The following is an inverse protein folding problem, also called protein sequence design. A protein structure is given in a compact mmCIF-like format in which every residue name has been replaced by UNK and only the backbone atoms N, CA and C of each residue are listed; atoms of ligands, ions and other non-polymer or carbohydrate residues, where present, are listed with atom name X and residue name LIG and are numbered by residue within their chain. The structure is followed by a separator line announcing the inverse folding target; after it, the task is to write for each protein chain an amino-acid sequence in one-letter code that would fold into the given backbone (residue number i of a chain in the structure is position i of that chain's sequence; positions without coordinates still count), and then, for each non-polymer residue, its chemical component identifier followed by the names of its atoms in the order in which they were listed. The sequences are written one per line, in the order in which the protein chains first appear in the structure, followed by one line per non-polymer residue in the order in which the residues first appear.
data_IF_814930007238
#
_entry.id   IF_814930007238
#
_cell.length_a   1.000
_cell.length_b   1.000
_cell.length_c   1.000
_cell.angle_alpha   90.00
_cell.angle_beta   90.00
_cell.angle_gamma   90.00
#
_symmetry.space_group_name_H-M   'P 1'
#
loop_
_entity.id
_entity.type
_entity.pdbx_description
1 polymer ?
#
# COMPACT_ATOMS: atom_id res chain seq x y z
N UNK A 1 1.22 10.93 12.37
CA UNK A 1 1.90 12.32 11.80
C UNK A 1 1.15 13.08 10.89
N UNK A 2 1.08 14.05 10.21
CA UNK A 2 -0.16 15.05 9.55
C UNK A 2 0.99 15.52 8.21
N UNK A 3 0.74 15.41 7.03
CA UNK A 3 1.14 15.43 5.89
C UNK A 3 0.65 16.41 4.99
N UNK A 4 1.06 17.83 5.23
CA UNK A 4 0.39 18.90 4.50
C UNK A 4 0.76 19.18 3.27
N UNK A 5 1.12 18.02 1.91
CA UNK A 5 0.70 18.16 1.08
C UNK A 5 -0.30 17.25 0.61
N UNK A 6 -0.54 16.33 1.14
CA UNK A 6 -2.07 15.58 0.77
C UNK A 6 -2.64 15.55 1.65
N UNK A 7 -2.88 16.31 2.68
CA UNK A 7 -3.78 16.48 4.07
C UNK A 7 -4.52 15.59 4.74
N UNK A 8 -3.24 14.28 4.93
CA UNK A 8 -3.85 12.88 5.23
C UNK A 8 -3.14 12.29 6.89
N UNK A 9 -3.49 12.32 7.79
CA UNK A 9 -2.96 11.68 8.92
C UNK A 9 -2.36 10.19 8.45
N UNK A 10 -0.84 10.31 9.01
CA UNK A 10 0.14 9.36 8.39
C UNK A 10 1.02 8.13 9.32
N UNK A 11 1.79 7.02 9.11
CA UNK A 11 2.26 7.02 10.12
C UNK A 11 3.94 7.68 10.25
N UNK A 12 4.71 8.02 10.99
CA UNK A 12 6.02 8.82 11.28
C UNK A 12 6.87 7.89 10.14
N UNK A 13 6.85 6.59 9.59
CA UNK A 13 7.67 5.70 8.95
C UNK A 13 7.30 5.89 7.45
N UNK A 14 6.37 6.58 7.38
CA UNK A 14 5.88 7.09 5.87
C UNK A 14 6.49 8.57 5.92
N UNK A 15 7.29 9.07 6.51
CA UNK A 15 7.78 10.70 5.82
C UNK A 15 9.20 10.25 6.14
N UNK A 16 10.06 11.42 5.63
CA UNK A 16 11.23 11.49 5.24
C UNK A 16 12.22 10.94 6.63
N UNK A 17 13.11 10.62 6.88
CA UNK A 17 14.24 10.75 7.70
C UNK A 17 15.11 11.37 8.17
N UNK A 18 15.41 11.85 6.95
CA UNK A 18 16.34 13.02 6.14
C UNK A 18 15.68 13.74 5.14
N UNK A 19 16.56 15.23 4.86
CA UNK A 19 15.85 15.93 3.68
C UNK A 19 16.76 15.70 2.59
N UNK A 20 15.78 15.88 1.00
CA UNK A 20 16.51 14.92 0.09
C UNK A 20 17.94 15.96 -0.62
N UNK A 21 17.97 16.88 -0.30
CA UNK A 21 19.64 17.20 -0.02
C UNK A 21 20.39 18.49 0.98
N UNK A 22 21.42 18.51 1.06
CA UNK A 22 21.64 18.64 2.98
C UNK A 22 21.55 20.54 2.73
N UNK A 23 21.32 21.21 1.78
CA UNK A 23 20.87 22.42 1.61
C UNK A 23 19.25 22.95 1.89
N UNK A 24 18.37 21.55 2.38
CA UNK A 24 17.37 22.09 2.54
C UNK A 24 17.21 22.35 4.37
N UNK A 25 17.03 23.23 4.40
CA UNK A 25 17.04 23.48 5.93
C UNK A 25 15.16 23.95 6.21
N UNK A 26 14.55 23.28 6.51
CA UNK A 26 12.79 23.03 6.68
C UNK A 26 12.65 21.30 7.22
N UNK A 27 11.92 21.37 8.09
CA UNK A 27 11.56 20.07 8.77
C UNK A 27 10.80 19.03 7.79
N UNK A 28 10.46 17.88 7.80
CA UNK A 28 10.06 16.90 6.94
C UNK A 28 8.32 16.45 7.39
N UNK A 29 7.67 17.95 6.34
CA UNK A 29 6.38 18.04 6.59
C UNK A 29 4.85 17.16 5.74
N UNK A 30 6.33 16.89 4.63
CA UNK A 30 5.67 15.52 3.61
C UNK A 30 6.00 14.66 3.67
N UNK A 31 4.67 13.96 3.28
CA UNK A 31 5.23 12.24 3.57
C UNK A 31 6.02 11.89 2.13
N UNK A 32 6.99 10.43 2.07
CA UNK A 32 7.52 9.81 1.06
C UNK A 32 6.62 9.80 -0.09
N UNK A 33 5.46 9.29 -0.26
CA UNK A 33 4.30 9.61 -1.13
C UNK A 33 4.63 10.88 -2.45
N UNK A 34 4.36 11.74 -1.07
CA UNK A 34 4.09 12.97 -1.48
C UNK A 34 5.33 13.92 -2.39
N UNK A 35 6.66 13.52 -1.59
CA UNK A 35 8.13 13.72 -1.68
C UNK A 35 8.40 13.84 -3.22
N UNK A 36 8.21 11.98 -3.09
CA UNK A 36 8.61 11.37 -4.17
C UNK A 36 8.39 11.70 -5.45
N UNK A 37 6.97 12.04 -5.56
CA UNK A 37 5.83 12.62 -6.24
C UNK A 37 6.46 14.02 -7.57
N UNK A 38 6.56 14.65 -6.00
CA UNK A 38 7.18 16.44 -6.83
C UNK A 38 8.44 16.19 -7.21
N UNK A 39 9.24 15.48 -6.77
CA UNK A 39 10.70 14.86 -7.20
C UNK A 39 10.40 14.23 -8.68
N UNK A 40 9.60 13.75 -8.89
CA UNK A 40 9.05 12.92 -10.24
C UNK A 40 8.89 13.95 -11.65
N UNK A 41 7.73 14.60 -10.90
CA UNK A 41 6.96 15.69 -11.70
C UNK A 41 8.05 16.45 -12.32
N UNK A 42 8.56 17.31 -10.83
CA UNK A 42 8.98 18.19 -11.24
C UNK A 42 10.34 18.64 -10.71
N UNK A 43 11.19 18.06 -10.56
CA UNK A 43 12.71 17.75 -10.26
C UNK A 43 12.74 18.63 -9.30
N UNK A 44 11.95 18.78 -8.34
CA UNK A 44 12.10 20.05 -7.00
C UNK A 44 11.54 19.29 -5.81
N UNK A 45 11.97 19.99 -4.79
CA UNK A 45 11.77 19.72 -3.77
C UNK A 45 10.16 20.15 -3.04
N UNK A 46 9.55 19.45 -2.76
CA UNK A 46 8.34 19.27 -2.31
C UNK A 46 7.96 20.60 -1.30
N UNK A 47 8.71 20.90 -0.50
CA UNK A 47 9.04 22.28 0.72
C UNK A 47 9.58 23.41 0.12
N UNK A 48 10.92 23.39 -0.19
CA UNK A 48 11.14 24.32 -0.36
C UNK A 48 11.95 24.91 -1.64
N UNK A 49 11.16 24.16 -2.67
CA UNK A 49 11.01 24.16 -4.13
C UNK A 49 12.52 24.14 -4.70
N UNK A 50 13.43 23.68 -3.91
CA UNK A 50 15.16 23.62 -4.63
C UNK A 50 15.01 22.31 -5.62
N UNK A 51 15.79 22.76 -6.38
CA UNK A 51 16.05 21.54 -7.28
C UNK A 51 16.60 20.03 -7.04
N UNK A 52 15.87 19.10 -7.44
CA UNK A 52 16.99 17.38 -6.65
C UNK A 52 16.60 17.03 -8.00
N UNK A 53 17.76 16.38 -8.57
CA UNK A 53 18.26 15.47 -9.55
C UNK A 53 17.53 14.22 -9.48
N UNK A 54 16.69 13.21 -10.19
CA UNK A 54 16.06 11.96 -10.19
C UNK A 54 16.93 11.40 -9.58
N UNK A 55 18.26 11.33 -9.83
CA UNK A 55 19.80 10.19 -9.24
C UNK A 55 19.96 10.55 -8.29
N UNK A 56 19.82 11.71 -7.63
CA UNK A 56 20.03 11.79 -6.11
C UNK A 56 20.04 10.88 -4.83
N UNK A 57 20.77 10.72 -4.42
CA UNK A 57 20.88 9.10 -3.21
C UNK A 57 19.79 9.38 -2.13
N UNK A 58 19.43 10.70 -1.82
CA UNK A 58 18.02 10.23 -1.01
C UNK A 58 16.95 10.42 -1.53
N UNK A 59 16.55 10.88 -2.58
CA UNK A 59 15.23 10.73 -3.53
C UNK A 59 15.40 9.01 -3.75
N UNK A 60 16.32 8.76 -4.02
CA UNK A 60 16.77 6.76 -4.61
C UNK A 60 15.90 6.32 -3.46
N UNK A 61 16.62 6.37 -2.32
CA UNK A 61 16.47 6.09 -0.97
C UNK A 61 14.92 5.83 -0.18
N UNK A 62 14.47 7.26 -0.44
CA UNK A 62 13.18 7.71 -0.80
C UNK A 62 12.22 6.28 -1.17
N UNK A 63 12.29 6.05 -2.74
CA UNK A 63 12.03 5.49 -3.43
C UNK A 63 11.42 4.21 -2.88
N UNK A 64 12.81 3.69 -2.62
CA UNK A 64 13.18 2.22 -1.71
C UNK A 64 12.33 1.96 -0.64
N UNK A 65 12.30 3.58 0.11
CA UNK A 65 11.38 3.07 1.14
C UNK A 65 9.81 2.97 1.12
N UNK A 66 9.77 3.35 0.40
CA UNK A 66 8.38 3.71 -0.29
C UNK A 66 7.49 2.34 -0.64
N UNK A 67 8.51 1.39 -1.53
CA UNK A 67 8.30 0.15 -2.26
C UNK A 67 8.55 -1.02 -1.21
N UNK A 68 9.25 -0.41 -0.26
CA UNK A 68 9.23 -1.71 1.06
C UNK A 68 8.06 -1.57 2.31
N UNK A 69 8.10 -0.19 2.15
CA UNK A 69 6.13 0.08 2.82
C UNK A 69 5.05 -0.38 2.05
N UNK A 70 4.81 -0.39 0.75
CA UNK A 70 3.96 -0.50 -0.10
C UNK A 70 4.62 -1.21 -1.65
N UNK A 71 4.61 -2.60 -0.89
CA UNK A 71 5.32 -3.54 -1.83
C UNK A 71 4.40 -3.66 -2.91
N UNK A 72 4.63 -3.69 -4.24
CA UNK A 72 3.60 -4.00 -5.62
C UNK A 72 3.06 -5.63 -4.94
N UNK A 73 2.06 -6.27 -4.85
CA UNK A 73 1.57 -7.50 -5.09
C UNK A 73 2.58 -8.23 -5.90
N UNK A 74 2.96 -9.46 -6.11
CA UNK A 74 3.85 -10.06 -7.18
C UNK A 74 2.73 -10.20 -8.22
N UNK A 75 3.11 -9.95 -8.97
CA UNK A 75 2.49 -9.61 -10.22
C UNK A 75 3.17 -11.52 -11.06
N UNK A 76 1.87 -12.40 -11.07
CA UNK A 76 2.29 -13.55 -11.18
C UNK A 76 2.66 -13.64 -13.26
N UNK A 77 3.85 -13.59 -13.08
CA UNK A 77 4.53 -13.81 -14.72
C UNK A 77 3.97 -15.17 -15.21
N UNK A 78 3.10 -15.11 -15.92
CA UNK A 78 2.80 -16.30 -16.97
C UNK A 78 2.76 -15.93 -18.56
N UNK A 79 3.57 -16.20 -19.17
CA UNK A 79 3.88 -15.64 -20.72
C UNK A 79 3.05 -16.63 -21.59
N UNK A 80 2.47 -15.58 -22.89
CA UNK A 80 1.67 -15.83 -24.00
C UNK A 80 1.07 -17.21 -23.88
N UNK A 81 -0.23 -17.01 -24.29
CA UNK A 81 -0.74 -16.90 -25.29
C UNK A 81 -2.32 -16.73 -25.74
N UNK A 82 -2.90 -16.33 -26.41
CA UNK A 82 -3.83 -15.64 -26.62
C UNK A 82 -4.76 -16.59 -26.65
N UNK A 83 -5.84 -16.96 -25.20
CA UNK A 83 -7.34 -16.89 -25.34
C UNK A 83 -8.24 -15.86 -24.48
N UNK A 84 -9.24 -16.12 -24.49
CA UNK A 84 -9.98 -14.42 -23.91
C UNK A 84 -9.81 -14.74 -22.28
N UNK A 85 -9.39 -14.19 -22.08
CA UNK A 85 -9.42 -13.60 -20.50
C UNK A 85 -10.01 -12.74 -20.22
N UNK A 86 -11.40 -13.01 -19.98
CA UNK A 86 -11.97 -11.53 -18.96
C UNK A 86 -11.26 -11.88 -17.69
N UNK A 87 -10.45 -10.39 -17.58
CA UNK A 87 -9.37 -9.70 -16.91
C UNK A 87 -10.44 -9.72 -15.80
N UNK A 88 -10.70 -10.58 -14.73
CA UNK A 88 -11.22 -9.88 -13.56
C UNK A 88 -10.17 -10.90 -12.29
N UNK A 89 -9.44 -10.15 -11.61
CA UNK A 89 -8.51 -10.34 -10.81
C UNK A 89 -9.71 -10.05 -9.47
N UNK A 90 -10.57 -10.32 -9.48
CA UNK A 90 -11.16 -10.21 -8.21
C UNK A 90 -10.38 -10.71 -7.08
N UNK A 91 -9.42 -9.97 -6.72
CA UNK A 91 -8.60 -10.58 -5.26
C UNK A 91 -9.36 -9.20 -4.31
N UNK A 92 -9.15 -10.03 -3.11
CA UNK A 92 -9.58 -9.36 -1.81
C UNK A 92 -7.91 -9.69 -0.81
N UNK A 93 -7.70 -8.57 -0.29
CA UNK A 93 -6.46 -8.72 0.82
C UNK A 93 -7.33 -8.87 2.36
N UNK A 94 -6.90 -10.09 3.11
CA UNK A 94 -7.41 -9.86 4.41
C UNK A 94 -6.22 -10.22 5.36
N UNK A 95 -6.31 -9.14 6.72
CA UNK A 95 -5.20 -9.28 7.49
C UNK A 95 -5.82 -9.46 8.70
N UNK A 96 -5.21 -10.45 9.45
CA UNK A 96 -5.10 -10.43 10.62
C UNK A 96 -5.62 -9.14 11.72
N UNK A 97 -5.80 -9.25 12.98
CA UNK A 97 -5.33 -8.47 13.86
C UNK A 97 -3.97 -8.76 14.27
N UNK A 98 -3.16 -9.85 14.34
CA UNK A 98 -2.13 -10.64 14.46
C UNK A 98 -0.71 -10.17 13.75
N UNK A 99 -1.42 -9.22 12.21
CA UNK A 99 -0.40 -9.31 11.34
C UNK A 99 0.04 -10.13 10.55
N UNK A 100 -0.92 -11.55 10.20
CA UNK A 100 -0.54 -12.03 9.08
C UNK A 100 -1.97 -11.42 7.87
N UNK A 101 -1.30 -11.88 6.75
CA UNK A 101 -2.03 -11.59 5.63
C UNK A 101 -1.72 -12.25 4.54
N UNK A 102 -3.37 -12.48 4.08
CA UNK A 102 -3.37 -13.21 2.83
C UNK A 102 -4.30 -12.34 1.60
N UNK A 103 -3.82 -12.97 0.40
CA UNK A 103 -4.86 -12.50 -0.80
C UNK A 103 -5.67 -13.57 -1.14
N UNK A 104 -7.04 -13.49 -1.22
CA UNK A 104 -7.95 -14.41 -1.58
C UNK A 104 -8.56 -13.69 -2.85
N UNK A 105 -8.78 -14.56 -4.09
CA UNK A 105 -9.93 -14.62 -4.93
C UNK A 105 -11.66 -14.49 -4.55
N UNK A 106 -12.02 -14.06 -4.92
CA UNK A 106 -13.22 -13.92 -4.02
C UNK A 106 -14.15 -13.36 -6.15
N UNK A 107 -15.44 -14.27 -5.58
CA UNK A 107 -16.43 -13.83 -6.91
C UNK A 107 -17.50 -13.39 -6.14
N UNK A 108 -18.33 -12.09 -6.67
CA UNK A 108 -19.50 -10.93 -6.56
C UNK A 108 -20.86 -11.70 -5.88
N UNK A 109 -21.08 -13.05 -6.28
CA UNK A 109 -21.74 -14.35 -6.40
C UNK A 109 -21.42 -14.81 -4.81
N UNK A 110 -19.85 -14.22 -3.99
CA UNK A 110 -19.89 -15.87 -3.43
C UNK A 110 -20.00 -14.87 -1.86
N UNK A 111 -20.78 -16.06 -0.97
CA UNK A 111 -21.30 -15.47 0.24
C UNK A 111 -20.44 -15.67 1.21
N UNK A 112 -20.50 -14.88 2.39
CA UNK A 112 -19.43 -14.60 3.49
C UNK A 112 -18.86 -15.86 4.10
N UNK A 113 -20.03 -17.06 4.29
CA UNK A 113 -19.55 -17.82 4.94
C UNK A 113 -18.65 -18.94 4.01
N UNK A 114 -18.78 -19.06 2.65
CA UNK A 114 -17.43 -19.69 2.12
C UNK A 114 -16.30 -18.65 2.13
N UNK A 115 -16.46 -17.36 1.68
CA UNK A 115 -14.88 -16.17 2.70
C UNK A 115 -14.66 -17.00 3.62
N UNK A 116 -15.07 -17.13 4.93
CA UNK A 116 -14.74 -17.60 6.24
C UNK A 116 -14.09 -18.69 5.81
N UNK A 117 -14.24 -19.92 4.76
CA UNK A 117 -13.54 -21.06 4.45
C UNK A 117 -12.24 -21.20 4.24
N UNK A 118 -12.17 -20.23 3.25
CA UNK A 118 -10.82 -19.90 2.63
C UNK A 118 -9.77 -19.49 3.69
N UNK A 119 -10.43 -18.51 4.31
CA UNK A 119 -9.95 -17.68 5.41
C UNK A 119 -8.85 -18.83 6.41
N UNK A 120 -9.97 -19.81 6.55
CA UNK A 120 -9.66 -20.74 7.70
C UNK A 120 -8.79 -21.82 7.16
N UNK A 121 -8.64 -22.21 5.53
CA UNK A 121 -7.95 -22.75 4.92
C UNK A 121 -6.34 -21.87 4.78
N UNK A 122 -6.39 -20.96 4.54
CA UNK A 122 -4.79 -19.78 4.76
C UNK A 122 -4.30 -19.61 5.92
N UNK A 123 -5.27 -18.96 6.86
CA UNK A 123 -4.56 -18.87 7.93
C UNK A 123 -5.03 -19.11 9.44
N UNK A 124 -6.38 -20.59 9.53
CA UNK A 124 -6.52 -20.98 10.57
C UNK A 124 -7.30 -21.08 11.25
N UNK A 125 -7.57 -20.01 11.85
CA UNK A 125 -9.33 -19.45 12.23
C UNK A 125 -10.22 -20.34 12.18
N UNK A 126 -11.29 -21.21 12.77
CA UNK A 126 -12.51 -21.77 12.32
C UNK A 126 -13.04 -20.45 12.39
N UNK A 127 -14.25 -20.97 11.10
CA UNK A 127 -15.62 -19.71 10.50
C UNK A 127 -16.00 -18.69 11.46
N UNK A 128 -16.79 -19.15 12.43
CA UNK A 128 -17.10 -18.87 13.58
C UNK A 128 -16.78 -18.04 14.92
N UNK A 129 -15.44 -18.22 14.79
CA UNK A 129 -14.56 -17.20 15.37
C UNK A 129 -13.72 -15.88 15.07
N UNK A 130 -14.28 -16.11 12.68
CA UNK A 130 -13.72 -15.36 12.73
C UNK A 130 -14.65 -14.03 12.48
N UNK A 131 -14.37 -12.83 12.77
CA UNK A 131 -14.91 -11.37 12.90
C UNK A 131 -14.79 -10.43 11.75
N UNK A 132 -15.29 -10.49 10.98
CA UNK A 132 -14.57 -9.75 9.33
C UNK A 132 -15.20 -8.33 9.28
N UNK A 133 -13.86 -7.33 9.39
CA UNK A 133 -14.50 -6.20 9.58
C UNK A 133 -13.95 -5.41 8.03
N UNK A 134 -14.78 -4.71 7.99
CA UNK A 134 -14.89 -3.71 6.51
C UNK A 134 -15.26 -2.18 7.02
N UNK A 135 -14.75 -1.46 5.94
CA UNK A 135 -14.90 0.03 6.86
C UNK A 135 -15.31 0.31 7.85
N UNK A 136 -14.66 0.17 9.03
CA UNK A 136 -15.21 -0.28 9.95
C UNK A 136 -16.28 -0.93 10.71
N UNK A 137 -17.34 -1.49 9.77
CA UNK A 137 -18.37 -2.51 10.51
C UNK A 137 -18.25 -3.45 9.91
N UNK A 138 -18.02 -4.75 11.06
CA UNK A 138 -18.49 -5.59 11.37
C UNK A 138 -19.82 -6.58 10.20
N UNK A 139 -19.01 -6.97 9.05
CA UNK A 139 -20.07 -7.95 8.29
C UNK A 139 -20.79 -8.91 8.39
N UNK A 140 -22.01 -9.55 8.05
CA UNK A 140 -22.38 -10.73 8.64
C UNK A 140 -22.57 -11.58 7.61
N UNK A 141 -22.88 -12.75 7.57
CA UNK A 141 -23.81 -13.62 7.19
C UNK A 141 -24.95 -13.30 6.49
N UNK A 142 -25.26 -13.09 5.40
CA UNK A 142 -27.02 -13.11 4.97
C UNK A 142 -27.56 -13.86 3.99
#
# INVERSE_FOLDING_TARGET
MFCELCKQKKLRREFPTKTLIDECNHAALHCLRCVTRVVKEENKCSQCLQHVAIDNPNYCEFVKTLQRLFPEAPRCLTGKEEVIQEDIDQTISVVMLGGDSTVLEYNPNMIIQELKIYIQEKLGPIPDKQRLIYKGKEIRMN
#
